data_IF_923444222668
#
_entry.id   IF_923444222668
#
_cell.length_a   1.000
_cell.length_b   1.000
_cell.length_c   1.000
_cell.angle_alpha   90.00
_cell.angle_beta   90.00
_cell.angle_gamma   90.00
#
_symmetry.space_group_name_H-M   'P 1'
#
loop_
_entity.id
_entity.type
_entity.pdbx_description
1 polymer ?
#
# COMPACT_ATOMS: atom_id res chain seq x y z
N UNK A 1 14.06 -27.50 -2.68
CA UNK A 1 13.42 -26.87 -3.30
C UNK A 1 13.46 -27.21 -4.75
N UNK A 2 12.30 -27.59 -5.51
CA UNK A 2 12.50 -27.82 -7.13
C UNK A 2 13.31 -26.71 -8.09
N UNK A 3 13.59 -26.63 -8.99
CA UNK A 3 14.08 -26.00 -9.82
C UNK A 3 13.14 -26.06 -10.54
N UNK A 4 12.49 -24.98 -11.21
CA UNK A 4 11.98 -25.46 -12.34
C UNK A 4 12.34 -24.79 -13.30
N UNK A 5 12.63 -25.38 -14.79
CA UNK A 5 13.44 -24.56 -15.99
C UNK A 5 12.52 -23.85 -16.41
N UNK A 6 12.75 -22.42 -16.72
CA UNK A 6 12.73 -21.05 -17.35
C UNK A 6 13.27 -21.46 -18.61
N UNK A 7 12.32 -22.18 -19.81
CA UNK A 7 12.40 -22.27 -20.98
C UNK A 7 11.63 -21.23 -21.91
N UNK A 8 11.97 -20.18 -22.23
CA UNK A 8 12.06 -18.69 -22.31
C UNK A 8 12.54 -18.46 -24.06
N UNK A 9 11.97 -19.18 -24.64
CA UNK A 9 12.51 -17.65 -26.25
C UNK A 9 13.02 -16.66 -26.45
N UNK A 10 13.86 -16.40 -25.11
CA UNK A 10 14.81 -15.06 -24.99
C UNK A 10 15.60 -14.73 -26.64
N UNK A 11 14.80 -13.27 -26.93
CA UNK A 11 16.07 -13.27 -28.22
C UNK A 11 17.36 -12.29 -27.82
N UNK A 12 18.00 -13.24 -28.94
CA UNK A 12 19.69 -13.01 -28.86
C UNK A 12 20.12 -11.77 -28.44
N UNK A 13 19.74 -10.22 -28.47
CA UNK A 13 20.02 -9.27 -28.19
C UNK A 13 19.57 -8.97 -26.95
N UNK A 14 18.39 -9.67 -26.31
CA UNK A 14 18.17 -9.49 -24.80
C UNK A 14 19.21 -10.15 -24.36
N UNK A 15 19.31 -11.58 -24.57
CA UNK A 15 20.08 -12.47 -23.64
C UNK A 15 21.53 -12.13 -23.56
N UNK A 16 22.60 -11.46 -24.71
CA UNK A 16 23.32 -10.85 -24.42
C UNK A 16 23.63 -9.53 -23.74
N UNK A 17 22.29 -8.86 -23.62
CA UNK A 17 22.54 -7.55 -22.73
C UNK A 17 22.87 -8.12 -21.29
N UNK A 18 21.46 -9.21 -20.99
CA UNK A 18 21.76 -9.64 -19.64
C UNK A 18 22.79 -10.39 -19.41
N UNK A 19 23.84 -10.77 -20.33
CA UNK A 19 25.39 -11.59 -20.29
C UNK A 19 26.10 -10.11 -19.81
N UNK A 20 25.89 -9.32 -20.59
CA UNK A 20 27.02 -8.50 -20.17
C UNK A 20 26.85 -7.99 -18.71
N UNK A 21 25.58 -7.75 -18.25
CA UNK A 21 24.85 -6.89 -16.92
C UNK A 21 25.62 -7.94 -15.77
N UNK A 22 25.45 -9.42 -16.17
CA UNK A 22 25.82 -10.20 -15.29
C UNK A 22 27.22 -10.38 -15.34
N UNK A 23 27.68 -10.15 -16.62
CA UNK A 23 29.08 -9.99 -16.44
C UNK A 23 30.36 -9.00 -15.18
N UNK A 24 29.17 -7.85 -15.43
CA UNK A 24 29.42 -6.19 -15.22
C UNK A 24 29.50 -6.48 -13.73
N UNK A 25 28.58 -7.28 -13.13
CA UNK A 25 28.32 -7.71 -11.85
C UNK A 25 28.66 -8.95 -10.86
N UNK A 26 29.67 -9.27 -11.81
CA UNK A 26 30.50 -10.65 -11.37
C UNK A 26 29.45 -11.84 -10.84
N UNK A 27 28.21 -11.47 -11.27
CA UNK A 27 26.85 -12.92 -11.45
C UNK A 27 26.77 -13.52 -12.34
N UNK A 28 26.43 -14.81 -12.10
CA UNK A 28 25.35 -15.32 -13.15
C UNK A 28 24.17 -15.04 -13.38
N UNK A 29 24.09 -15.12 -15.06
CA UNK A 29 22.95 -14.83 -15.65
C UNK A 29 21.69 -15.55 -14.94
N UNK A 30 21.69 -16.63 -14.25
CA UNK A 30 20.58 -17.06 -13.85
C UNK A 30 20.42 -16.51 -12.12
N UNK A 31 21.51 -15.58 -11.94
CA UNK A 31 21.28 -14.66 -10.47
C UNK A 31 20.89 -13.78 -10.47
N UNK A 32 21.14 -12.61 -11.54
CA UNK A 32 20.77 -11.79 -12.26
C UNK A 32 19.22 -11.90 -12.39
N UNK A 33 18.85 -12.60 -12.97
CA UNK A 33 17.48 -12.58 -13.41
C UNK A 33 16.29 -13.78 -12.29
N UNK A 34 16.94 -14.08 -11.14
CA UNK A 34 16.50 -14.61 -10.47
C UNK A 34 15.88 -12.77 -9.35
N UNK A 35 17.32 -12.01 -9.06
CA UNK A 35 17.03 -10.97 -8.59
C UNK A 35 16.27 -9.95 -9.01
N UNK A 36 16.00 -10.01 -10.39
CA UNK A 36 15.24 -9.03 -11.26
C UNK A 36 13.65 -9.29 -10.91
N UNK A 37 13.64 -11.18 -11.10
CA UNK A 37 12.06 -11.56 -10.98
C UNK A 37 11.92 -11.27 -9.41
N UNK A 38 12.84 -11.24 -8.54
CA UNK A 38 11.95 -10.86 -6.89
C UNK A 38 12.33 -9.60 -6.76
N UNK A 39 12.90 -8.49 -7.41
CA UNK A 39 12.61 -7.39 -7.44
C UNK A 39 11.28 -6.85 -8.05
N UNK A 40 11.11 -7.20 -9.25
CA UNK A 40 9.62 -7.23 -10.01
C UNK A 40 8.14 -7.72 -9.38
N UNK A 41 8.47 -8.91 -8.59
CA UNK A 41 7.56 -9.03 -7.54
C UNK A 41 7.11 -8.45 -6.79
N UNK A 42 8.63 -8.15 -6.06
CA UNK A 42 8.38 -7.29 -4.68
C UNK A 42 7.87 -5.77 -4.76
N UNK A 43 8.32 -5.10 -5.54
CA UNK A 43 7.92 -4.24 -6.23
C UNK A 43 6.14 -4.06 -6.90
N UNK A 44 6.23 -5.16 -7.55
CA UNK A 44 4.74 -5.03 -8.11
C UNK A 44 3.52 -5.22 -7.30
N UNK A 45 3.87 -5.79 -6.20
CA UNK A 45 3.18 -5.79 -4.90
C UNK A 45 3.12 -4.98 -4.10
N UNK A 46 4.05 -4.34 -4.17
CA UNK A 46 4.01 -2.81 -2.80
C UNK A 46 3.40 -2.15 -3.39
N UNK A 47 3.33 -1.67 -5.01
CA UNK A 47 2.48 -0.43 -5.08
C UNK A 47 0.68 -0.23 -4.81
N UNK A 48 0.36 -1.71 -5.34
CA UNK A 48 -1.25 -1.88 -5.63
C UNK A 48 -1.65 -1.58 -3.93
N UNK A 49 -1.06 -2.54 -3.07
CA UNK A 49 -1.36 -2.32 -1.17
C UNK A 49 -0.96 -1.08 -1.11
N UNK A 50 -0.30 -0.39 -1.62
CA UNK A 50 0.21 1.02 -0.95
C UNK A 50 -0.94 1.80 -1.39
N UNK A 51 -1.70 1.73 -2.49
CA UNK A 51 -2.69 2.22 -3.18
C UNK A 51 -3.94 2.07 -2.20
N UNK A 52 -3.81 0.72 -1.82
CA UNK A 52 -5.54 0.24 -1.43
C UNK A 52 -5.01 0.54 0.14
N UNK A 53 -4.15 0.23 1.07
CA UNK A 53 -3.88 1.09 2.26
C UNK A 53 -4.34 2.44 2.41
N UNK A 54 -3.91 2.96 1.35
CA UNK A 54 -4.47 5.04 1.45
C UNK A 54 -6.09 5.17 1.03
N UNK A 55 -6.65 4.01 -0.05
CA UNK A 55 -7.65 4.33 0.19
C UNK A 55 -8.27 3.89 1.73
N UNK A 56 -8.17 3.04 2.03
CA UNK A 56 -8.54 2.22 3.17
C UNK A 56 -8.61 3.37 4.54
N UNK A 57 -7.73 4.24 4.52
CA UNK A 57 -6.97 5.41 5.54
C UNK A 57 -7.95 6.66 5.27
N UNK A 58 -8.10 6.47 3.82
CA UNK A 58 -9.04 7.78 3.62
C UNK A 58 -10.66 7.43 3.75
N UNK A 59 -10.82 6.31 3.58
CA UNK A 59 -12.27 5.92 4.14
C UNK A 59 -12.43 6.08 5.51
N UNK A 60 -11.84 5.56 6.58
CA UNK A 60 -11.53 5.52 8.36
C UNK A 60 -11.97 6.39 8.27
N UNK A 61 -11.25 7.45 7.73
CA UNK A 61 -11.08 9.20 7.95
C UNK A 61 -12.74 9.64 7.94
N UNK A 62 -12.83 9.46 6.93
CA UNK A 62 -14.54 9.86 6.26
C UNK A 62 -15.52 9.44 7.38
N UNK A 63 -15.20 8.04 7.95
CA UNK A 63 -16.17 7.12 8.88
C UNK A 63 -16.25 8.20 10.52
N UNK A 64 -14.79 8.22 10.19
CA UNK A 64 -14.90 8.74 11.59
C UNK A 64 -15.13 10.07 12.07
N UNK A 65 -15.14 10.75 10.76
CA UNK A 65 -15.33 12.05 10.70
C UNK A 65 -17.30 11.91 10.93
N UNK A 66 -17.93 11.03 9.72
CA UNK A 66 -18.92 10.86 9.90
C UNK A 66 -19.79 10.33 11.36
N UNK A 67 -19.13 9.80 12.14
CA UNK A 67 -19.56 9.52 13.37
C UNK A 67 -19.54 10.20 14.21
N UNK A 68 -18.37 11.40 14.35
CA UNK A 68 -18.15 12.50 15.19
C UNK A 68 -19.34 12.91 14.79
N UNK A 69 -19.53 14.15 13.75
CA UNK A 69 -20.58 14.05 13.08
C UNK A 69 -21.96 13.64 13.76
N UNK A 70 -22.46 12.22 14.00
CA UNK A 70 -23.72 11.32 14.16
C UNK A 70 -23.54 11.79 15.91
N UNK A 71 -22.79 11.63 16.59
CA UNK A 71 -22.75 11.76 18.20
C UNK A 71 -22.79 13.12 18.14
N UNK A 72 -22.50 14.14 17.70
CA UNK A 72 -22.55 15.61 18.51
C UNK A 72 -24.01 16.36 17.82
N UNK A 73 -24.31 15.17 16.95
CA UNK A 73 -25.65 15.44 16.67
C UNK A 73 -26.93 14.80 17.54
N UNK A 74 -26.66 13.64 18.19
CA UNK A 74 -27.27 12.72 19.15
C UNK A 74 -27.62 13.62 20.68
N UNK A 75 -25.96 13.90 21.05
CA UNK A 75 -25.58 14.82 22.20
C UNK A 75 -26.87 16.15 22.08
N UNK A 76 -26.70 17.17 20.73
CA UNK A 76 -27.58 17.84 20.80
C UNK A 76 -28.81 17.59 20.73
N UNK A 77 -29.74 16.54 20.37
CA UNK A 77 -30.80 16.56 20.70
C UNK A 77 -31.35 15.36 21.94
N UNK A 78 -30.08 14.96 22.68
CA UNK A 78 -30.22 13.87 24.40
C UNK A 78 -30.10 15.28 25.08
N UNK A 79 -29.52 16.71 25.39
CA UNK A 79 -29.24 17.56 26.02
C UNK A 79 -29.36 19.23 25.54
N UNK A 80 -29.67 19.94 26.39
CA UNK A 80 -29.90 21.44 26.19
C UNK A 80 -28.69 22.24 25.59
N UNK A 81 -27.60 21.40 25.38
CA UNK A 81 -26.60 21.16 24.80
C UNK A 81 -26.48 22.33 23.16
N UNK A 82 -25.59 23.42 23.01
CA UNK A 82 -25.75 24.02 21.43
C UNK A 82 -25.02 23.11 21.12
N UNK A 83 -25.29 22.99 19.26
CA UNK A 83 -24.45 22.27 18.95
C UNK A 83 -22.51 22.38 18.45
N UNK A 84 -22.67 23.70 18.98
CA UNK A 84 -20.80 23.85 19.42
C UNK A 84 -20.55 23.38 20.37
N UNK A 85 -21.40 23.39 21.69
CA UNK A 85 -20.62 22.45 22.60
C UNK A 85 -20.81 20.85 22.24
N UNK A 86 -21.92 20.53 22.01
CA UNK A 86 -21.68 19.23 21.78
C UNK A 86 -20.35 18.35 20.58
N UNK A 87 -20.15 19.41 19.29
CA UNK A 87 -18.90 19.27 18.89
C UNK A 87 -17.53 19.05 19.47
N UNK A 88 -17.42 20.30 20.13
CA UNK A 88 -16.47 20.67 21.11
C UNK A 88 -16.24 19.54 22.07
N UNK A 89 -17.21 18.94 22.96
CA UNK A 89 -17.16 17.78 23.70
C UNK A 89 -16.82 16.42 23.06
N UNK A 90 -17.06 16.76 22.16
CA UNK A 90 -16.97 15.24 21.06
C UNK A 90 -15.47 14.64 20.41
N UNK A 91 -14.67 16.36 19.99
CA UNK A 91 -13.95 16.76 19.56
C UNK A 91 -12.52 16.28 21.00
N UNK A 92 -13.19 17.06 22.22
CA UNK A 92 -12.10 16.40 23.30
C UNK A 92 -12.65 15.34 23.63
N UNK A 93 -13.36 14.38 23.98
CA UNK A 93 -13.45 13.16 24.60
C UNK A 93 -13.23 12.20 23.69
N UNK A 94 -13.31 11.75 22.67
CA UNK A 94 -13.30 11.26 21.37
C UNK A 94 -11.87 11.37 20.23
N UNK A 95 -11.45 12.03 20.24
CA UNK A 95 -10.51 12.59 19.17
C UNK A 95 -8.76 12.27 19.61
N UNK A 96 -8.88 12.78 21.38
CA UNK A 96 -7.23 12.36 22.09
C UNK A 96 -6.99 11.41 22.96
#
# INVERSE_FOLDING_TARGET
>A
MARVPLNTRVDAHVRDAFAQMAADQNKSVGELLREVVIDYVGNAGADPVRDDLTEVRREVRALRASLLTAVAGLLHNLSDASAEEAERWVRTNLLE
#
